data_IF_634483172676
#
_entry.id   IF_634483172676
#
_cell.length_a   1.000
_cell.length_b   1.000
_cell.length_c   1.000
_cell.angle_alpha   90.00
_cell.angle_beta   90.00
_cell.angle_gamma   90.00
#
_symmetry.space_group_name_H-M   'P 1'
#
loop_
_entity.id
_entity.type
_entity.pdbx_description
1 polymer ?
#
# COMPACT_ATOMS: atom_id res chain seq x y z
N UNK A 1 -15.10 -6.24 1.02
CA UNK A 1 -14.90 -4.39 1.11
C UNK A 1 -15.92 -4.17 0.47
N UNK A 2 -16.29 -2.84 1.61
CA UNK A 2 -17.44 -2.43 1.38
C UNK A 2 -17.69 -1.09 0.66
N UNK A 3 -18.71 -0.88 -0.41
CA UNK A 3 -18.87 0.41 -1.35
C UNK A 3 -19.29 1.26 -0.77
N UNK A 4 -19.28 1.52 0.71
CA UNK A 4 -19.86 2.43 1.18
C UNK A 4 -19.30 3.14 2.13
N UNK A 5 -17.46 2.21 1.81
CA UNK A 5 -16.66 3.00 2.37
C UNK A 5 -15.83 3.80 1.35
N UNK A 6 -16.38 3.28 -0.05
CA UNK A 6 -15.50 3.80 -1.39
C UNK A 6 -16.70 5.81 -1.54
N UNK A 7 -17.56 5.41 -1.20
CA UNK A 7 -18.30 6.37 -2.06
C UNK A 7 -18.76 7.68 -0.91
N UNK A 8 -18.68 7.41 0.23
CA UNK A 8 -18.14 8.65 1.61
C UNK A 8 -17.07 9.87 1.60
N UNK A 9 -15.88 8.34 1.20
CA UNK A 9 -14.24 8.87 1.44
C UNK A 9 -14.53 9.91 -0.31
N UNK A 10 -14.80 9.43 -1.32
CA UNK A 10 -14.94 9.80 -2.86
C UNK A 10 -15.48 10.99 -3.02
N UNK A 11 -16.92 11.28 -2.20
CA UNK A 11 -17.83 12.56 -2.52
C UNK A 11 -17.18 13.93 -1.86
N UNK A 12 -16.06 13.47 -0.60
CA UNK A 12 -15.16 14.37 -0.13
C UNK A 12 -14.04 14.59 -1.59
N UNK A 13 -13.44 16.38 -0.80
CA UNK A 13 -12.08 16.52 -1.82
C UNK A 13 -10.91 15.37 -1.48
N UNK A 14 -10.47 15.13 -2.79
CA UNK A 14 -9.57 13.99 -3.04
C UNK A 14 -8.38 14.54 -1.93
N UNK A 15 -7.98 13.36 -1.23
CA UNK A 15 -6.76 13.77 -0.39
C UNK A 15 -5.38 14.06 -1.14
N UNK A 16 -4.76 15.05 -0.74
CA UNK A 16 -3.18 15.65 -1.39
C UNK A 16 -2.31 14.64 -0.60
N UNK A 17 -2.30 13.88 0.45
CA UNK A 17 -1.37 13.14 0.61
C UNK A 17 -1.96 11.70 1.17
N UNK A 18 -1.35 10.65 1.20
CA UNK A 18 -1.54 9.30 1.51
C UNK A 18 -0.32 9.05 2.15
N UNK A 19 -0.60 8.45 4.06
CA UNK A 19 -0.07 8.29 4.96
C UNK A 19 0.01 6.58 5.16
N UNK A 20 0.76 6.00 4.87
CA UNK A 20 1.04 4.67 5.50
C UNK A 20 1.95 4.75 6.63
N UNK A 21 0.79 3.97 7.55
CA UNK A 21 1.53 3.89 8.98
C UNK A 21 1.65 1.86 8.87
N UNK A 22 2.76 1.37 8.95
CA UNK A 22 3.02 -0.01 8.96
C UNK A 22 3.42 -0.68 10.45
N UNK A 23 2.31 -1.38 10.91
CA UNK A 23 1.89 -1.51 12.14
C UNK A 23 2.65 -3.23 12.31
N UNK A 24 3.12 -3.71 11.32
CA UNK A 24 3.78 -4.84 11.18
C UNK A 24 4.90 -5.07 10.65
N UNK A 25 6.53 -5.54 10.56
CA UNK A 25 7.30 -6.08 9.53
C UNK A 25 6.46 -5.92 7.96
N UNK A 26 6.93 -5.09 7.06
CA UNK A 26 6.30 -5.47 5.99
C UNK A 26 7.63 -5.95 4.78
N UNK A 27 7.48 -6.52 4.46
CA UNK A 27 8.26 -6.72 2.70
C UNK A 27 7.93 -7.02 1.29
N UNK A 28 8.58 -6.78 0.47
CA UNK A 28 8.15 -7.20 -0.85
C UNK A 28 9.03 -8.14 -1.70
N UNK A 29 8.46 -9.08 -2.19
CA UNK A 29 9.03 -9.90 -3.31
C UNK A 29 10.13 -9.24 -4.11
N UNK A 30 11.54 -9.71 -4.14
CA UNK A 30 12.93 -8.79 -4.63
C UNK A 30 13.08 -9.99 -6.02
N UNK A 31 14.13 -9.81 -6.65
CA UNK A 31 14.70 -10.50 -7.69
C UNK A 31 15.74 -11.16 -7.18
N UNK A 32 16.53 -11.23 -5.60
CA UNK A 32 17.38 -11.56 -5.63
C UNK A 32 17.24 -11.97 -3.59
N UNK A 33 16.12 -12.08 -3.67
CA UNK A 33 15.72 -11.53 -1.93
C UNK A 33 14.48 -10.49 -1.58
N UNK A 34 14.32 -10.59 -0.31
CA UNK A 34 13.27 -9.59 0.02
C UNK A 34 13.51 -7.76 0.47
N UNK A 35 12.96 -7.18 -0.92
CA UNK A 35 12.79 -5.75 -0.19
C UNK A 35 12.41 -5.44 0.59
N UNK A 36 13.22 -4.81 1.98
CA UNK A 36 12.88 -4.00 3.31
C UNK A 36 12.12 -2.41 3.04
N UNK A 37 12.22 -1.99 1.61
CA UNK A 37 12.11 -0.36 1.80
C UNK A 37 10.83 -0.39 0.88
N UNK A 38 9.62 0.11 1.53
CA UNK A 38 8.46 0.16 0.48
C UNK A 38 8.50 1.49 0.05
N UNK A 39 8.40 0.80 -1.45
CA UNK A 39 7.81 2.19 -2.70
C UNK A 39 6.45 2.25 -3.21
N UNK A 40 6.28 3.37 -3.47
CA UNK A 40 4.88 3.37 -3.92
C UNK A 40 4.24 2.24 -5.24
N UNK A 41 5.25 2.26 -6.19
CA UNK A 41 5.07 0.91 -6.97
C UNK A 41 5.10 -0.67 -6.64
N UNK A 42 6.54 -0.69 -5.06
CA UNK A 42 5.87 -1.63 -4.19
C UNK A 42 5.03 -2.08 -3.62
N UNK A 43 4.54 -1.38 -2.82
CA UNK A 43 3.25 -0.99 -1.81
C UNK A 43 1.84 -1.32 -3.45
N UNK A 44 1.66 -0.42 -4.53
CA UNK A 44 0.38 -0.23 -5.04
C UNK A 44 0.60 -2.03 -6.32
N UNK A 45 1.47 -2.23 -6.19
CA UNK A 45 1.57 -3.33 -6.38
C UNK A 45 1.32 -4.36 -6.50
N UNK A 46 1.59 -4.59 -5.25
CA UNK A 46 1.30 -6.01 -3.76
C UNK A 46 0.04 -5.89 -3.85
N UNK A 47 -0.87 -4.90 -3.70
CA UNK A 47 -2.78 -4.33 -3.55
C UNK A 47 -3.00 -4.78 -4.58
N UNK A 48 -2.37 -4.28 -5.86
CA UNK A 48 -3.56 -4.85 -7.48
C UNK A 48 -3.28 -6.30 -7.49
N UNK A 49 -1.80 -6.77 -7.25
CA UNK A 49 -2.02 -8.71 -6.94
C UNK A 49 -3.11 -9.25 -6.13
N UNK A 50 -3.57 -8.36 -5.31
CA UNK A 50 -4.48 -9.28 -3.81
C UNK A 50 -5.67 -8.53 -4.62
N UNK A 51 -6.02 -7.81 -4.94
CA UNK A 51 -7.43 -6.87 -5.73
C UNK A 51 -7.69 -7.87 -6.67
N UNK A 52 -6.60 -8.04 -7.87
CA UNK A 52 -7.03 -9.05 -8.94
C UNK A 52 -6.93 -10.65 -8.52
N UNK A 53 -6.22 -11.11 -7.22
CA UNK A 53 -6.83 -12.30 -6.70
C UNK A 53 -7.84 -12.57 -5.98
N UNK A 54 -8.72 -11.52 -5.58
CA UNK A 54 -10.10 -11.82 -5.35
C UNK A 54 -11.51 -11.78 -6.01
N UNK A 55 -12.59 -12.30 -5.64
CA UNK A 55 -13.15 -12.43 -6.99
C UNK A 55 -14.33 -11.33 -7.50
N UNK A 56 -13.66 -10.35 -7.65
CA UNK A 56 -13.72 -9.36 -8.29
C UNK A 56 -14.72 -9.18 -9.65
N UNK A 57 -15.05 -8.58 -10.21
CA UNK A 57 -15.64 -8.30 -11.60
C UNK A 57 -14.62 -7.04 -12.39
N UNK A 58 -14.01 -6.23 -12.06
CA UNK A 58 -13.17 -5.41 -12.70
C UNK A 58 -11.61 -5.84 -12.05
N UNK A 59 -11.20 -6.13 -12.91
CA UNK A 59 -9.83 -6.53 -13.10
C UNK A 59 -8.75 -5.27 -13.16
N UNK A 60 -8.26 -4.88 -12.48
CA UNK A 60 -6.82 -3.66 -12.95
C UNK A 60 -5.92 -3.86 -13.63
N UNK A 61 -5.59 -2.86 -14.17
CA UNK A 61 -4.39 -3.44 -15.41
C UNK A 61 -2.75 -3.10 -14.18
N UNK A 62 -2.32 -3.63 -13.88
CA UNK A 62 -1.10 -3.32 -12.78
C UNK A 62 -0.12 -2.58 -13.85
N UNK A 63 0.66 -2.76 -14.95
CA UNK A 63 1.20 -1.76 -15.43
C UNK A 63 0.73 0.00 -15.86
N UNK A 64 -0.53 -0.39 -15.51
CA UNK A 64 -0.77 1.15 -15.42
C UNK A 64 -0.98 1.92 -14.01
N UNK A 65 -1.02 0.53 -13.10
CA UNK A 65 -1.07 1.21 -11.87
C UNK A 65 0.39 1.63 -11.97
N UNK A 66 1.14 1.27 -12.18
CA UNK A 66 2.75 1.60 -11.42
C UNK A 66 3.13 2.08 -12.70
N UNK A 67 2.53 2.66 -13.67
CA UNK A 67 2.61 3.95 -14.42
C UNK A 67 2.25 5.15 -13.66
N UNK A 68 1.15 4.88 -12.90
CA UNK A 68 0.32 5.99 -11.73
C UNK A 68 1.32 6.09 -10.51
N UNK A 69 1.68 5.64 -10.01
CA UNK A 69 3.45 5.55 -8.80
C UNK A 69 4.43 6.09 -9.80
N UNK A 70 4.63 6.54 -10.64
CA UNK A 70 5.94 7.76 -10.97
C UNK A 70 5.41 9.09 -11.07
N UNK A 71 4.39 9.14 -10.39
CA UNK A 71 3.65 10.40 -10.35
C UNK A 71 3.45 10.57 -8.99
N UNK A 72 3.93 9.16 -7.85
CA UNK A 72 3.28 9.53 -6.73
C UNK A 72 4.72 10.08 -5.97
N UNK A 73 4.78 10.99 -5.49
CA UNK A 73 5.91 11.26 -4.33
C UNK A 73 6.31 11.02 -3.23
N UNK A 74 7.32 10.37 -2.95
CA UNK A 74 7.69 10.25 -1.34
C UNK A 74 7.93 11.41 -0.85
N UNK A 75 6.90 12.36 -0.21
CA UNK A 75 7.44 13.67 0.39
C UNK A 75 8.35 13.21 2.14
N UNK A 76 7.95 12.39 3.09
CA UNK A 76 8.51 11.71 3.88
C UNK A 76 8.26 10.78 4.54
N UNK A 77 9.55 10.04 5.01
CA UNK A 77 9.08 8.70 5.93
C UNK A 77 9.90 8.54 6.86
N UNK A 78 9.48 7.70 7.87
CA UNK A 78 10.19 7.92 9.33
C UNK A 78 9.86 6.11 9.60
N UNK A 79 11.35 5.50 10.09
CA UNK A 79 11.08 3.88 10.33
C UNK A 79 12.02 3.53 10.28
N UNK A 80 12.31 1.80 10.89
CA UNK A 80 13.34 1.16 10.78
C UNK A 80 13.16 -0.45 10.26
N UNK A 81 14.25 -1.20 9.75
CA UNK A 81 13.66 -2.48 10.07
C UNK A 81 13.58 -3.26 11.04
N UNK A 82 12.58 -4.23 11.00
CA UNK A 82 12.74 -5.21 12.38
C UNK A 82 12.58 -6.38 11.99
N UNK A 83 13.16 -7.61 12.97
CA UNK A 83 13.49 -8.81 12.21
C UNK A 83 12.48 -9.21 13.04
N UNK A 84 11.68 -10.31 12.79
CA UNK A 84 10.40 -11.26 13.42
C UNK A 84 10.78 -12.78 12.76
N UNK A 85 10.58 -13.85 14.15
CA UNK A 85 10.59 -15.44 13.66
C UNK A 85 9.46 -15.49 13.97
N UNK A 86 8.98 -16.55 12.77
CA UNK A 86 8.30 -17.81 13.08
C UNK A 86 8.48 -19.16 12.82
N UNK A 87 8.26 -19.50 14.31
CA UNK A 87 9.16 -20.99 14.74
C UNK A 87 10.37 -20.77 15.40
N UNK A 88 10.83 -22.15 14.59
CA UNK A 88 12.77 -21.97 15.31
C UNK A 88 13.69 -21.55 14.35
N UNK A 89 13.44 -21.46 12.84
CA UNK A 89 14.18 -21.47 11.79
C UNK A 89 13.87 -20.07 11.03
N UNK A 90 12.76 -20.02 11.01
CA UNK A 90 12.44 -18.59 10.39
C UNK A 90 12.17 -17.02 10.61
N UNK A 91 13.22 -16.55 10.15
CA UNK A 91 13.31 -15.16 10.56
C UNK A 91 13.03 -14.38 9.44
N UNK A 92 12.24 -13.10 9.61
CA UNK A 92 11.99 -12.14 8.69
C UNK A 92 12.13 -11.13 8.67
N UNK A 93 12.51 -9.60 7.95
CA UNK A 93 12.84 -8.55 8.12
C UNK A 93 12.46 -7.77 7.51
N UNK A 94 11.87 -6.76 7.71
CA UNK A 94 10.45 -5.78 6.96
C UNK A 94 10.68 -4.50 7.51
N UNK A 95 9.79 -3.68 6.86
CA UNK A 95 9.90 -2.25 7.47
C UNK A 95 8.84 -2.17 8.56
N UNK A 96 9.17 -1.29 9.70
CA UNK A 96 7.88 -0.80 10.28
C UNK A 96 8.21 0.67 10.38
N UNK A 97 6.71 1.28 10.22
CA UNK A 97 7.08 2.99 10.49
C UNK A 97 5.94 3.37 9.37
N UNK A 98 6.33 5.04 9.19
CA UNK A 98 5.23 5.72 8.46
C UNK A 98 6.15 6.00 6.54
N UNK A 99 5.30 5.98 5.46
CA UNK A 99 5.62 6.54 4.33
C UNK A 99 4.53 7.71 4.21
N UNK A 100 4.86 8.95 3.70
CA UNK A 100 3.98 10.13 3.37
C UNK A 100 4.26 10.27 1.97
N UNK A 101 3.18 10.13 1.09
CA UNK A 101 3.25 10.06 -0.45
C UNK A 101 2.47 11.32 -0.80
N UNK A 102 2.58 12.19 -1.81
CA UNK A 102 2.06 13.43 -2.18
C UNK A 102 1.24 13.03 -3.39
N UNK A 103 0.35 13.06 -3.88
CA UNK A 103 -0.57 12.93 -4.85
C UNK A 103 -0.92 14.22 -5.54
N UNK A 104 -0.24 15.16 -5.07
CA UNK A 104 -0.57 16.53 -6.02
C UNK A 104 -0.29 16.22 -7.66
N UNK A 105 0.40 15.54 -8.23
CA UNK A 105 0.29 14.93 -9.73
C UNK A 105 -0.25 14.22 -10.03
N UNK A 106 -1.15 13.85 -9.48
CA UNK A 106 -2.31 12.49 -10.01
C UNK A 106 -3.33 13.73 -10.71
N UNK A 107 -4.70 13.53 -11.82
CA UNK A 107 -5.79 14.03 -11.75
C UNK A 107 -6.56 13.66 -10.57
N UNK A 108 -7.97 14.21 -10.65
CA UNK A 108 -8.66 13.80 -9.98
C UNK A 108 -8.80 12.17 -9.57
N UNK A 109 -9.29 11.39 -10.84
CA UNK A 109 -9.74 10.02 -10.99
C UNK A 109 -8.65 9.60 -10.54
N UNK A 110 -7.49 9.56 -11.23
CA UNK A 110 -6.12 9.00 -11.04
C UNK A 110 -6.06 8.73 -8.84
N UNK A 111 -6.15 10.07 -8.64
CA UNK A 111 -6.46 9.96 -6.90
C UNK A 111 -7.39 9.10 -6.38
N UNK A 112 -8.57 9.21 -6.91
CA UNK A 112 -9.37 8.59 -6.35
C UNK A 112 -9.07 6.67 -6.14
N UNK A 113 -8.64 6.57 -7.51
CA UNK A 113 -8.00 5.07 -7.98
C UNK A 113 -7.16 5.08 -7.17
N UNK A 114 -6.09 5.51 -6.60
CA UNK A 114 -4.76 5.01 -5.74
C UNK A 114 -5.58 5.08 -4.46
N UNK A 115 -6.36 6.40 -4.13
CA UNK A 115 -6.86 6.42 -2.64
C UNK A 115 -7.83 4.56 -2.47
N UNK A 116 -8.80 4.62 -3.24
CA UNK A 116 -9.39 3.13 -2.97
C UNK A 116 -8.41 2.35 -2.81
N UNK A 117 -7.24 2.05 -3.88
CA UNK A 117 -6.26 0.80 -3.56
C UNK A 117 -5.54 0.90 -2.07
N UNK A 118 -5.49 1.96 -1.80
CA UNK A 118 -4.97 2.24 -0.59
C UNK A 118 -5.52 1.71 0.58
N UNK A 119 -6.81 2.43 0.25
CA UNK A 119 -7.80 1.74 1.54
C UNK A 119 -8.15 0.21 1.94
N UNK A 120 -8.18 -0.17 0.46
CA UNK A 120 -8.11 -1.81 0.26
C UNK A 120 -6.94 -2.31 0.88
N UNK A 121 -5.55 -1.82 0.71
CA UNK A 121 -4.41 -2.22 1.35
C UNK A 121 -4.50 -2.74 3.07
N UNK A 122 -5.19 -1.27 3.26
CA UNK A 122 -5.27 -1.45 4.90
C UNK A 122 -6.33 -2.48 5.35
N UNK A 123 -7.00 -3.10 4.41
CA UNK A 123 -7.83 -4.13 4.49
C UNK A 123 -7.16 -5.93 4.32
N UNK A 124 -6.37 -5.87 3.28
CA UNK A 124 -5.94 -6.82 3.41
C UNK A 124 -4.32 -7.04 3.50
N UNK A 125 -3.64 -5.67 3.95
CA UNK A 125 -2.17 -6.05 3.87
C UNK A 125 -1.75 -5.35 2.81
N UNK A 126 -0.03 -5.28 3.14
CA UNK A 126 0.97 -5.20 1.79
C UNK A 126 1.97 -5.58 2.21
N UNK A 127 2.61 -5.89 0.99
CA UNK A 127 3.35 -6.86 0.72
C UNK A 127 3.30 -8.84 1.10
N UNK A 128 4.25 -9.24 1.35
CA UNK A 128 4.71 -10.47 1.68
C UNK A 128 4.09 -11.31 3.05
N UNK A 129 3.28 -12.18 2.98
CA UNK A 129 2.79 -12.96 3.60
C UNK A 129 1.80 -12.31 5.15
N UNK A 130 1.23 -11.68 4.54
CA UNK A 130 -0.39 -10.75 4.85
C UNK A 130 -0.99 -11.98 5.96
N UNK A 131 -1.45 -12.97 5.33
CA UNK A 131 -2.04 -14.19 5.64
C UNK A 131 -1.52 -14.70 6.86
N UNK A 132 -0.18 -13.98 7.46
CA UNK A 132 0.42 -14.59 8.75
C UNK A 132 0.47 -13.09 9.34
N UNK A 133 0.18 -12.32 9.18
CA UNK A 133 -0.36 -11.28 10.27
C UNK A 133 0.64 -9.83 9.70
N UNK A 134 2.03 -10.15 9.16
CA UNK A 134 2.93 -9.41 8.25
C UNK A 134 1.88 -8.13 7.11
N UNK A 135 2.33 -7.18 6.85
CA UNK A 135 2.17 -6.49 6.72
C UNK A 135 0.92 -5.51 6.28
N UNK A 136 0.66 -5.48 7.66
CA UNK A 136 -0.61 -4.48 8.54
C UNK A 136 -0.02 -3.11 8.42
N UNK A 137 -1.32 -2.28 7.88
CA UNK A 137 -0.96 -1.02 7.27
C UNK A 137 -2.55 -0.31 8.00
N UNK A 138 -2.10 1.12 8.51
CA UNK A 138 -3.07 2.24 8.49
C UNK A 138 -2.89 2.85 7.31
N UNK A 139 -3.78 3.20 7.00
CA UNK A 139 -4.22 4.61 5.87
C UNK A 139 -4.58 5.60 6.75
N UNK A 140 -3.90 7.16 6.62
CA UNK A 140 -3.91 8.60 6.88
C UNK A 140 -4.35 8.98 5.49
N UNK A 141 -5.37 9.70 5.01
CA UNK A 141 -5.59 11.10 4.45
C UNK A 141 -5.09 11.98 4.76
N UNK A 142 -4.42 12.62 3.98
CA UNK A 142 -4.30 13.71 4.64
C UNK A 142 -5.24 15.13 3.42
N UNK A 143 -4.92 16.30 3.89
CA UNK A 143 -5.57 17.43 2.71
C UNK A 143 -4.34 18.64 2.98
N UNK A 144 -3.57 18.44 3.55
CA UNK A 144 -2.19 19.19 3.69
C UNK A 144 -1.26 19.08 2.94
#
# INVERSE_FOLDING_TARGET
WSSDVCSSDLESKPARKIEFEFLMPTMFNGTHGDITFPTAELIFASIVDKWNAGDVEDVLDKPRIKELCERVILSDWKGQTKRIYFGRDRGYTGFVGGFTFNLAKLSTEENQLITILALFGQHCGVGRLSSQGLGQVRVLLKNK
#
